data_IF_480991046325
#
_entry.id   IF_480991046325
#
_cell.length_a   1.000
_cell.length_b   1.000
_cell.length_c   1.000
_cell.angle_alpha   90.00
_cell.angle_beta   90.00
_cell.angle_gamma   90.00
#
_symmetry.space_group_name_H-M   'P 1'
#
loop_
_entity.id
_entity.type
_entity.pdbx_description
1 polymer ?
#
# COMPACT_ATOMS: atom_id res chain seq x y z
N UNK A 1 -31.23 -22.59 -28.24
CA UNK A 1 -29.91 -22.74 -28.15
C UNK A 1 -29.34 -21.08 -28.58
N UNK A 2 -30.26 -20.43 -30.01
CA UNK A 2 -30.22 -19.03 -30.37
C UNK A 2 -30.24 -17.93 -29.39
N UNK A 3 -31.23 -18.43 -29.09
CA UNK A 3 -31.50 -16.68 -27.46
C UNK A 3 -30.73 -17.33 -26.25
N UNK A 4 -30.42 -18.36 -25.95
CA UNK A 4 -29.27 -18.49 -25.19
C UNK A 4 -27.65 -17.70 -25.15
N UNK A 5 -27.28 -18.14 -26.57
CA UNK A 5 -26.26 -17.40 -27.18
C UNK A 5 -26.31 -15.94 -27.53
N UNK A 6 -27.13 -15.36 -27.85
CA UNK A 6 -27.35 -13.92 -27.74
C UNK A 6 -27.42 -13.53 -26.09
N UNK A 7 -27.77 -13.77 -25.39
CA UNK A 7 -28.06 -13.63 -24.16
C UNK A 7 -26.40 -13.53 -23.42
N UNK A 8 -25.52 -14.45 -23.78
CA UNK A 8 -24.82 -14.88 -23.01
C UNK A 8 -23.56 -13.63 -23.85
N UNK A 9 -23.76 -13.73 -25.30
CA UNK A 9 -23.26 -12.32 -25.83
C UNK A 9 -23.17 -11.21 -25.38
N UNK A 10 -23.89 -10.73 -25.05
CA UNK A 10 -24.62 -9.68 -24.28
C UNK A 10 -23.96 -8.95 -22.90
N UNK A 11 -23.84 -10.08 -21.71
CA UNK A 11 -23.43 -10.35 -21.04
C UNK A 11 -22.36 -10.75 -20.85
N UNK A 12 -20.88 -11.55 -21.50
CA UNK A 12 -19.87 -11.67 -21.62
C UNK A 12 -18.92 -10.49 -20.59
N UNK A 13 -18.90 -9.41 -21.26
CA UNK A 13 -18.52 -8.53 -20.28
C UNK A 13 -18.42 -8.76 -19.16
N UNK A 14 -19.53 -8.22 -18.49
CA UNK A 14 -20.34 -8.31 -16.83
C UNK A 14 -19.73 -9.64 -16.28
N UNK A 15 -20.05 -10.73 -17.47
CA UNK A 15 -19.70 -11.91 -16.54
C UNK A 15 -18.20 -12.13 -16.07
N UNK A 16 -17.40 -11.94 -17.11
CA UNK A 16 -15.86 -11.63 -16.66
C UNK A 16 -15.52 -10.82 -15.85
N UNK A 17 -16.10 -9.42 -15.88
CA UNK A 17 -16.06 -8.46 -14.85
C UNK A 17 -16.35 -8.90 -13.30
N UNK A 18 -17.23 -10.02 -13.33
CA UNK A 18 -17.52 -10.55 -11.93
C UNK A 18 -16.58 -11.65 -11.33
N UNK A 19 -16.53 -12.06 -12.81
CA UNK A 19 -15.26 -13.76 -12.53
C UNK A 19 -13.88 -13.07 -12.46
N UNK A 20 -13.08 -12.11 -12.74
CA UNK A 20 -11.94 -11.26 -12.17
C UNK A 20 -11.88 -10.72 -10.62
N UNK A 21 -13.00 -10.27 -10.63
CA UNK A 21 -13.47 -9.63 -9.29
C UNK A 21 -13.32 -10.90 -8.27
N UNK A 22 -14.10 -11.74 -8.18
CA UNK A 22 -14.07 -13.17 -7.61
C UNK A 22 -13.23 -13.80 -7.52
N UNK A 23 -12.04 -13.83 -8.24
CA UNK A 23 -10.66 -14.38 -8.44
C UNK A 23 -9.66 -13.45 -7.17
N UNK A 24 -9.98 -12.15 -8.02
CA UNK A 24 -9.19 -11.21 -6.88
C UNK A 24 -9.79 -11.09 -5.56
N UNK A 25 -11.12 -11.44 -5.09
CA UNK A 25 -11.31 -11.63 -3.48
C UNK A 25 -11.19 -12.79 -3.06
N UNK A 26 -11.28 -13.87 -3.69
CA UNK A 26 -10.59 -15.38 -3.51
C UNK A 26 -9.19 -15.16 -2.77
N UNK A 27 -8.42 -14.65 -3.83
CA UNK A 27 -6.95 -14.43 -3.23
C UNK A 27 -6.77 -13.41 -2.42
N UNK A 28 -7.59 -12.28 -2.11
CA UNK A 28 -7.72 -11.72 -0.48
C UNK A 28 -8.03 -12.69 0.85
N UNK A 29 -8.92 -12.62 0.19
CA UNK A 29 -9.39 -13.86 1.81
C UNK A 29 -8.56 -14.95 2.05
N UNK A 30 -7.84 -15.51 0.83
CA UNK A 30 -6.84 -16.74 1.61
C UNK A 30 -5.62 -15.75 1.81
N UNK A 31 -5.14 -14.67 2.05
CA UNK A 31 -3.70 -13.92 2.34
C UNK A 31 -3.11 -14.66 3.33
N UNK A 32 -3.73 -15.01 4.65
CA UNK A 32 -3.14 -15.68 5.66
C UNK A 32 -2.43 -16.98 5.72
N UNK A 33 -3.41 -17.67 4.32
CA UNK A 33 -2.46 -18.67 4.15
C UNK A 33 -1.24 -18.88 3.28
N UNK A 34 -1.37 -17.39 2.43
CA UNK A 34 -0.30 -17.30 1.50
C UNK A 34 1.30 -16.86 2.23
N UNK A 35 1.00 -15.87 3.19
CA UNK A 35 1.81 -15.46 4.49
C UNK A 35 2.32 -16.99 5.04
N UNK A 36 1.27 -17.76 5.37
CA UNK A 36 1.76 -18.74 6.82
C UNK A 36 2.75 -19.49 5.97
N UNK A 37 2.52 -19.69 4.59
CA UNK A 37 3.34 -20.73 3.66
C UNK A 37 4.74 -20.27 3.48
N UNK A 38 4.82 -18.77 3.58
CA UNK A 38 6.29 -18.38 3.34
C UNK A 38 7.18 -18.66 4.05
N UNK A 39 6.70 -18.90 5.45
CA UNK A 39 7.93 -19.40 6.76
C UNK A 39 7.59 -20.82 6.61
N UNK A 40 8.60 -21.50 5.93
CA UNK A 40 9.07 -22.70 6.02
C UNK A 40 9.60 -22.82 7.52
N UNK A 41 8.62 -23.22 8.79
CA UNK A 41 9.01 -23.26 10.14
C UNK A 41 10.01 -24.67 10.46
N UNK A 42 9.89 -25.57 9.74
CA UNK A 42 10.59 -27.42 9.31
C UNK A 42 11.74 -26.81 8.99
N UNK A 43 11.82 -26.19 7.71
CA UNK A 43 13.31 -25.80 7.32
C UNK A 43 14.49 -25.04 8.51
N UNK A 44 13.23 -23.77 8.88
CA UNK A 44 14.07 -22.68 9.81
C UNK A 44 14.38 -23.73 11.07
N UNK A 45 13.94 -24.70 11.80
CA UNK A 45 14.34 -25.76 12.77
C UNK A 45 14.93 -26.48 12.67
N UNK A 46 15.00 -27.32 11.15
CA UNK A 46 16.31 -28.36 10.52
C UNK A 46 17.53 -27.53 10.61
N UNK A 47 18.11 -26.15 10.54
CA UNK A 47 18.70 -25.24 10.00
C UNK A 47 19.46 -24.97 11.45
N UNK A 48 18.42 -25.09 12.28
CA UNK A 48 18.89 -24.52 13.73
C UNK A 48 19.86 -25.04 14.81
N UNK A 49 18.81 -26.02 14.23
CA UNK A 49 19.40 -27.76 14.96
C UNK A 49 20.64 -28.33 14.55
N UNK A 50 21.23 -27.89 13.37
CA UNK A 50 22.03 -28.17 12.37
C UNK A 50 23.24 -27.24 13.62
N UNK A 51 23.05 -25.57 13.23
CA UNK A 51 23.87 -24.72 14.14
C UNK A 51 23.64 -25.19 15.48
N UNK A 52 22.92 -25.45 16.39
CA UNK A 52 22.82 -25.70 17.53
C UNK A 52 24.24 -26.90 17.52
N UNK A 53 23.79 -27.97 16.81
CA UNK A 53 24.86 -29.25 16.99
C UNK A 53 26.38 -28.58 16.79
N UNK A 54 26.60 -27.92 15.69
CA UNK A 54 28.28 -27.47 15.20
C UNK A 54 28.62 -26.55 15.87
N UNK A 55 27.43 -25.41 16.83
CA UNK A 55 27.97 -24.22 17.91
C UNK A 55 28.72 -25.66 18.97
N UNK A 56 27.64 -26.86 19.50
CA UNK A 56 28.40 -27.48 20.48
C UNK A 56 29.65 -28.29 20.22
N UNK A 57 29.62 -28.83 19.49
CA UNK A 57 30.23 -29.33 18.94
C UNK A 57 31.86 -28.54 18.99
N UNK A 58 32.08 -27.50 18.76
CA UNK A 58 33.01 -26.52 18.58
C UNK A 58 33.51 -25.96 20.07
N UNK A 59 32.72 -25.50 20.71
CA UNK A 59 32.80 -25.52 22.31
C UNK A 59 32.83 -26.05 23.06
N UNK A 60 32.66 -27.99 22.95
CA UNK A 60 33.46 -28.67 23.42
C UNK A 60 34.86 -29.11 23.17
N UNK A 61 35.10 -28.81 21.27
CA UNK A 61 36.72 -28.85 21.05
C UNK A 61 37.36 -27.68 21.67
N UNK A 62 37.14 -26.79 21.83
CA UNK A 62 37.33 -25.43 22.69
C UNK A 62 37.74 -25.55 23.86
N UNK A 63 36.65 -26.08 24.55
CA UNK A 63 36.56 -26.41 26.43
C UNK A 63 37.75 -27.62 26.23
N UNK A 64 38.02 -28.41 25.20
CA UNK A 64 39.14 -29.81 26.05
C UNK A 64 40.62 -29.08 25.60
N UNK A 65 40.76 -28.12 24.35
CA UNK A 65 41.94 -27.80 24.12
C UNK A 65 42.45 -26.64 25.64
N UNK A 66 41.03 -25.69 25.45
CA UNK A 66 41.71 -25.00 26.66
C UNK A 66 42.10 -25.91 27.92
N UNK A 67 41.73 -27.00 28.42
CA UNK A 67 41.70 -27.77 29.69
C UNK A 67 43.42 -28.16 29.44
N UNK A 68 43.52 -28.74 28.25
CA UNK A 68 45.02 -29.77 28.34
C UNK A 68 46.30 -28.20 27.94
N UNK A 69 45.85 -27.30 27.31
CA UNK A 69 46.95 -26.50 26.73
C UNK A 69 47.37 -25.51 27.87
N UNK A 70 48.18 -24.50 27.56
CA UNK A 70 48.51 -23.13 28.37
C UNK A 70 47.58 -22.31 27.44
N UNK A 71 46.52 -21.80 28.88
CA UNK A 71 45.03 -21.02 27.91
C UNK A 71 45.46 -19.46 27.51
N UNK A 72 46.55 -19.17 27.95
CA UNK A 72 47.28 -17.50 27.24
C UNK A 72 47.98 -17.94 26.16
N UNK A 73 48.04 -19.32 25.42
CA UNK A 73 48.52 -19.38 24.17
C UNK A 73 47.12 -19.99 23.34
N UNK A 74 46.26 -20.50 24.10
CA UNK A 74 44.96 -21.05 23.11
C UNK A 74 44.49 -19.73 22.33
N UNK A 75 44.59 -18.41 22.15
CA UNK A 75 44.59 -17.51 21.06
C UNK A 75 45.35 -17.73 19.89
N UNK A 76 46.64 -17.70 20.25
CA UNK A 76 48.12 -17.76 19.32
C UNK A 76 47.48 -18.96 18.39
N UNK A 77 47.54 -20.16 19.12
CA UNK A 77 47.56 -21.35 18.50
C UNK A 77 46.31 -21.44 17.48
N UNK A 78 45.10 -20.77 18.00
CA UNK A 78 43.86 -22.05 17.33
C UNK A 78 43.08 -20.29 17.07
N UNK A 79 43.17 -19.28 16.82
CA UNK A 79 42.54 -17.95 16.76
C UNK A 79 42.27 -18.04 14.87
N UNK A 80 43.18 -18.81 14.39
CA UNK A 80 42.91 -18.15 12.68
C UNK A 80 41.83 -19.25 12.25
N UNK A 81 41.52 -20.74 12.96
CA UNK A 81 40.78 -21.47 12.98
C UNK A 81 39.16 -21.10 12.78
N UNK A 82 38.98 -20.40 14.09
CA UNK A 82 38.28 -19.76 14.80
C UNK A 82 37.16 -18.15 13.82
N UNK A 83 38.01 -17.86 13.68
CA UNK A 83 37.81 -16.67 12.19
C UNK A 83 37.16 -16.81 11.50
N UNK A 84 37.06 -17.40 10.32
CA UNK A 84 36.10 -18.18 9.90
C UNK A 84 34.84 -18.69 10.16
N UNK A 85 35.01 -19.09 11.20
CA UNK A 85 33.18 -19.54 12.15
C UNK A 85 32.46 -18.55 12.04
N UNK A 86 32.60 -17.09 12.30
CA UNK A 86 31.43 -15.90 12.05
C UNK A 86 31.31 -15.87 10.98
N UNK A 87 31.96 -15.70 9.84
CA UNK A 87 31.34 -15.69 8.69
C UNK A 87 31.05 -16.75 7.67
N UNK A 88 31.52 -17.65 8.32
CA UNK A 88 30.58 -19.02 7.69
C UNK A 88 29.04 -19.29 8.35
N UNK A 89 29.28 -19.42 9.43
CA UNK A 89 28.21 -20.31 10.17
C UNK A 89 27.79 -19.60 11.63
N UNK A 90 27.84 -18.19 11.59
CA UNK A 90 27.15 -17.46 12.49
C UNK A 90 27.63 -16.95 13.23
N UNK A 91 28.57 -18.00 13.77
CA UNK A 91 28.46 -18.43 15.34
C UNK A 91 29.98 -17.44 15.78
N UNK A 92 29.43 -16.78 17.14
CA UNK A 92 30.39 -16.34 18.06
C UNK A 92 30.77 -16.96 19.11
N UNK A 93 32.40 -16.93 19.06
CA UNK A 93 32.80 -17.99 20.41
C UNK A 93 33.23 -16.96 21.52
N UNK A 94 32.85 -17.15 22.84
CA UNK A 94 33.55 -16.39 23.75
C UNK A 94 33.90 -17.24 24.92
N UNK A 95 35.34 -16.99 25.44
CA UNK A 95 35.77 -17.99 25.91
C UNK A 95 35.94 -16.92 27.63
N UNK A 96 35.85 -17.71 28.85
CA UNK A 96 35.82 -17.33 30.27
C UNK A 96 36.60 -18.03 31.15
N UNK A 97 37.37 -17.46 31.66
CA UNK A 97 38.20 -17.89 32.95
C UNK A 97 38.07 -17.10 34.33
N UNK A 98 37.50 -17.87 35.34
CA UNK A 98 37.63 -16.95 36.38
C UNK A 98 36.53 -15.53 36.47
N UNK A 99 35.97 -15.55 35.49
CA UNK A 99 34.83 -14.44 34.78
C UNK A 99 35.17 -13.63 33.87
N UNK A 100 36.74 -13.61 33.78
CA UNK A 100 37.66 -12.94 32.67
C UNK A 100 37.13 -13.53 31.23
N UNK A 101 37.27 -12.73 30.26
CA UNK A 101 37.55 -13.02 28.80
C UNK A 101 38.43 -13.06 28.58
N UNK A 102 39.02 -14.42 28.10
CA UNK A 102 40.33 -15.19 27.58
C UNK A 102 40.26 -14.99 26.21
N UNK A 103 39.05 -15.61 25.09
CA UNK A 103 38.71 -15.91 23.95
C UNK A 103 37.84 -15.00 23.50
N UNK A 104 38.12 -14.55 21.93
CA UNK A 104 36.79 -14.25 21.33
C UNK A 104 37.06 -14.71 20.12
N UNK A 105 36.58 -15.13 18.70
CA UNK A 105 36.76 -15.41 17.49
C UNK A 105 35.89 -14.09 16.58
N UNK A 106 35.64 -13.07 17.16
CA UNK A 106 34.80 -12.20 16.63
C UNK A 106 34.64 -10.77 17.46
N UNK A 107 34.72 -9.34 16.84
CA UNK A 107 34.44 -8.45 17.33
C UNK A 107 33.20 -7.53 16.89
N UNK A 108 32.04 -8.68 16.72
CA UNK A 108 30.73 -7.96 15.72
C UNK A 108 29.87 -7.08 16.93
N UNK A 109 30.29 -8.08 17.98
CA UNK A 109 29.23 -7.65 19.53
C UNK A 109 29.40 -5.87 19.77
N UNK A 110 28.21 -5.18 20.14
CA UNK A 110 28.58 -3.87 20.17
C UNK A 110 28.50 -3.72 22.17
N UNK A 111 28.67 -4.81 22.72
CA UNK A 111 28.81 -4.51 24.05
C UNK A 111 30.08 -5.08 24.79
N UNK A 112 29.68 -4.71 26.23
CA UNK A 112 31.04 -5.01 27.02
C UNK A 112 31.09 -6.29 27.37
N UNK A 113 32.15 -7.11 26.89
CA UNK A 113 32.05 -8.42 26.48
C UNK A 113 32.01 -9.08 28.10
N UNK A 114 32.53 -8.50 29.33
CA UNK A 114 32.30 -8.73 30.75
C UNK A 114 30.45 -8.89 31.16
N UNK A 115 29.91 -8.29 30.94
CA UNK A 115 28.72 -8.21 31.26
C UNK A 115 27.89 -9.76 30.26
N UNK A 116 28.39 -10.58 29.40
CA UNK A 116 28.00 -11.52 28.70
C UNK A 116 27.86 -12.95 29.80
N UNK A 117 28.85 -12.85 30.63
CA UNK A 117 28.31 -14.05 30.94
C UNK A 117 27.30 -14.51 32.10
N UNK A 118 26.65 -13.39 31.91
CA UNK A 118 25.24 -13.47 32.79
C UNK A 118 23.66 -13.70 31.93
N UNK A 119 24.08 -13.87 30.41
CA UNK A 119 23.23 -14.53 29.50
C UNK A 119 23.29 -15.68 29.70
N UNK A 120 21.64 -16.07 29.75
CA UNK A 120 21.09 -17.73 29.94
C UNK A 120 21.25 -18.80 28.82
N UNK A 121 21.34 -20.16 28.95
CA UNK A 121 21.15 -20.98 28.34
C UNK A 121 20.07 -20.75 27.61
N UNK A 122 19.96 -20.86 26.24
CA UNK A 122 19.11 -21.11 25.51
C UNK A 122 18.50 -19.38 25.67
N UNK A 123 19.07 -18.42 25.48
CA UNK A 123 18.10 -17.19 25.79
C UNK A 123 18.12 -16.19 24.53
N UNK A 124 17.07 -15.95 24.20
CA UNK A 124 17.58 -14.66 22.69
C UNK A 124 17.76 -13.29 23.67
N UNK A 125 18.90 -12.77 22.80
CA UNK A 125 19.68 -11.67 23.55
C UNK A 125 19.61 -10.41 22.05
N UNK A 126 19.81 -9.53 22.14
CA UNK A 126 20.00 -8.61 21.01
C UNK A 126 21.11 -7.57 21.76
N UNK A 127 22.49 -7.59 21.54
CA UNK A 127 23.17 -6.56 21.81
C UNK A 127 23.43 -5.45 21.25
N UNK A 128 22.05 -5.02 19.93
CA UNK A 128 22.42 -4.11 19.32
C UNK A 128 22.93 -4.23 17.92
N UNK A 129 23.35 -4.80 17.30
CA UNK A 129 23.52 -5.32 16.14
C UNK A 129 22.96 -6.33 15.36
N UNK A 130 22.02 -7.37 16.56
CA UNK A 130 21.51 -8.33 15.83
C UNK A 130 20.82 -9.65 17.06
N UNK A 131 20.10 -10.81 16.29
CA UNK A 131 19.86 -10.82 17.18
C UNK A 131 20.44 -12.60 17.53
N UNK A 132 20.58 -12.92 18.77
CA UNK A 132 21.46 -14.36 18.95
C UNK A 132 21.07 -15.03 19.87
N UNK A 133 21.50 -16.55 19.54
CA UNK A 133 20.58 -17.26 20.82
C UNK A 133 21.95 -17.98 21.42
N UNK A 134 21.36 -17.69 22.73
CA UNK A 134 23.07 -18.43 23.74
C UNK A 134 23.27 -19.63 23.82
N UNK A 135 24.10 -20.14 23.69
CA UNK A 135 24.78 -21.63 23.90
C UNK A 135 25.80 -21.23 25.12
N UNK A 136 25.45 -22.41 26.46
CA UNK A 136 26.32 -22.46 27.53
C UNK A 136 26.72 -23.77 27.38
N UNK A 137 28.72 -23.95 27.52
CA UNK A 137 29.15 -25.27 27.60
C UNK A 137 30.21 -24.64 28.67
N UNK A 138 29.58 -25.00 30.35
CA UNK A 138 30.53 -25.17 31.47
C UNK A 138 31.48 -26.48 31.20
N UNK A 139 32.74 -26.14 31.58
CA UNK A 139 33.89 -27.32 31.57
C UNK A 139 33.63 -27.57 32.96
N UNK A 140 34.30 -26.68 33.62
CA UNK A 140 34.67 -26.58 35.38
C UNK A 140 34.41 -25.47 35.87
N UNK A 141 34.59 -25.25 36.82
CA UNK A 141 33.96 -24.03 38.00
C UNK A 141 34.68 -22.74 37.67
N UNK A 142 36.51 -22.83 36.54
CA UNK A 142 36.71 -21.99 36.32
C UNK A 142 36.72 -21.54 35.07
N UNK A 143 35.61 -22.53 34.02
CA UNK A 143 36.14 -22.19 32.80
C UNK A 143 34.71 -22.38 32.37
N UNK A 144 34.09 -21.33 31.75
CA UNK A 144 32.62 -21.22 31.04
C UNK A 144 32.73 -20.62 29.47
N UNK A 145 32.33 -21.32 28.66
CA UNK A 145 32.52 -20.89 26.87
C UNK A 145 31.12 -20.44 26.80
N UNK A 146 30.58 -19.71 25.36
CA UNK A 146 29.52 -19.11 25.48
C UNK A 146 29.61 -19.37 23.85
N UNK A 147 28.20 -19.86 23.13
CA UNK A 147 28.33 -19.92 21.85
C UNK A 147 27.20 -18.99 21.51
N UNK A 148 27.35 -17.91 20.82
CA UNK A 148 26.02 -17.49 20.10
C UNK A 148 25.96 -16.96 18.71
N UNK A 149 24.93 -18.24 18.42
CA UNK A 149 24.39 -18.03 17.05
C UNK A 149 23.70 -16.84 16.92
N UNK A 150 24.18 -16.22 15.37
CA UNK A 150 23.35 -15.40 14.62
C UNK A 150 21.92 -15.73 14.34
N UNK A 151 20.99 -15.44 14.57
CA UNK A 151 19.71 -15.37 13.88
C UNK A 151 19.48 -14.48 12.66
N UNK A 152 19.06 -13.32 13.24
CA UNK A 152 18.83 -12.02 11.97
C UNK A 152 20.27 -11.14 12.78
N UNK A 153 20.51 -9.97 11.42
CA UNK A 153 21.35 -8.86 11.55
C UNK A 153 19.85 -7.65 12.11
N UNK A 154 20.42 -6.66 12.85
CA UNK A 154 19.47 -5.65 13.07
C UNK A 154 20.18 -4.32 13.61
N UNK A 155 20.11 -3.57 12.74
CA UNK A 155 21.48 -2.59 12.90
C UNK A 155 20.11 -1.39 12.70
N UNK A 156 20.62 -0.68 13.83
CA UNK A 156 19.63 1.08 13.82
C UNK A 156 19.74 1.63 12.01
N UNK A 157 20.84 1.76 11.37
CA UNK A 157 21.57 1.64 10.25
C UNK A 157 21.80 1.12 9.07
N UNK A 158 20.85 0.67 7.77
CA UNK A 158 20.87 0.09 6.52
C UNK A 158 21.40 0.91 5.66
N UNK A 159 22.69 0.18 5.37
CA UNK A 159 23.14 0.21 3.71
C UNK A 159 23.69 -0.65 2.66
N UNK A 160 24.43 -0.61 1.46
CA UNK A 160 24.94 -1.22 0.93
C UNK A 160 25.98 -2.50 1.30
N UNK A 161 26.49 -2.33 2.79
CA UNK A 161 27.02 -3.19 3.49
C UNK A 161 26.18 -3.83 4.59
N UNK A 162 25.82 -3.34 5.43
CA UNK A 162 24.62 -3.64 6.36
C UNK A 162 23.31 -3.25 5.81
N UNK A 163 22.69 -5.21 5.70
CA UNK A 163 21.54 -5.26 5.88
C UNK A 163 20.96 -5.97 6.98
N UNK A 164 19.85 -5.72 7.14
CA UNK A 164 19.15 -6.07 7.88
C UNK A 164 18.19 -7.47 7.93
N UNK A 165 18.97 -8.38 8.00
CA UNK A 165 18.39 -9.90 7.32
C UNK A 165 18.76 -10.95 8.30
N UNK A 166 17.45 -11.72 8.03
CA UNK A 166 18.10 -13.51 8.54
C UNK A 166 19.59 -13.90 8.42
N UNK A 167 20.32 -14.69 8.85
CA UNK A 167 21.84 -15.32 8.38
C UNK A 167 20.88 -16.36 7.19
N UNK A 168 21.45 -16.17 5.93
CA UNK A 168 21.15 -16.76 4.67
C UNK A 168 20.95 -18.37 4.71
N UNK A 169 21.52 -19.19 5.59
CA UNK A 169 21.12 -20.29 5.97
C UNK A 169 19.29 -20.35 6.40
N UNK A 170 18.49 -19.71 6.40
CA UNK A 170 17.65 -19.58 7.09
C UNK A 170 16.55 -19.61 6.31
N UNK A 171 17.24 -19.02 5.27
CA UNK A 171 15.56 -18.74 4.16
C UNK A 171 14.67 -18.49 4.07
N UNK A 172 14.43 -17.13 5.31
CA UNK A 172 13.18 -16.68 5.45
C UNK A 172 13.39 -15.06 5.08
N UNK A 173 12.22 -14.97 4.63
CA UNK A 173 12.36 -12.95 4.46
C UNK A 173 12.78 -12.30 5.23
N UNK A 174 13.35 -11.41 5.06
CA UNK A 174 14.08 -10.12 6.00
C UNK A 174 13.09 -9.56 7.15
N UNK A 175 11.75 -9.91 6.52
CA UNK A 175 10.30 -9.23 7.25
C UNK A 175 9.82 -9.86 8.04
N UNK A 176 9.98 -11.08 8.04
CA UNK A 176 9.66 -11.94 9.52
C UNK A 176 10.31 -11.49 10.56
N UNK A 177 9.20 -11.16 12.18
CA UNK A 177 9.08 -10.70 13.19
C UNK A 177 9.23 -11.46 13.97
N UNK A 178 10.43 -11.07 14.90
CA UNK A 178 10.39 -12.35 16.15
C UNK A 178 9.90 -11.66 17.09
N UNK A 179 9.46 -12.52 18.20
CA UNK A 179 8.37 -12.10 19.33
C UNK A 179 9.28 -13.59 20.44
N UNK A 180 9.57 -13.08 21.57
CA UNK A 180 9.89 -13.74 22.90
C UNK A 180 8.61 -14.31 23.50
N UNK A 181 7.96 -14.40 22.92
CA UNK A 181 6.60 -15.22 23.14
C UNK A 181 5.83 -16.34 22.34
N UNK A 182 5.50 -16.95 23.22
CA UNK A 182 4.84 -18.63 22.11
C UNK A 182 4.16 -17.96 21.13
N UNK A 183 2.49 -17.27 21.70
CA UNK A 183 1.11 -16.56 21.01
C UNK A 183 1.86 -16.37 19.72
N UNK A 184 2.75 -15.39 19.88
CA UNK A 184 2.73 -14.12 18.55
C UNK A 184 3.08 -14.89 17.07
N UNK A 185 3.51 -16.18 17.00
CA UNK A 185 3.72 -16.84 15.99
C UNK A 185 4.31 -18.27 15.95
N UNK A 186 5.06 -18.68 15.00
CA UNK A 186 5.69 -20.19 14.71
C UNK A 186 6.45 -20.19 16.12
N UNK A 187 6.08 -21.25 17.09
CA UNK A 187 7.38 -21.30 18.08
C UNK A 187 8.37 -22.17 17.91
N UNK A 188 9.82 -22.12 17.84
CA UNK A 188 11.07 -22.67 17.69
C UNK A 188 11.50 -22.49 18.96
N UNK A 189 12.10 -24.03 18.86
CA UNK A 189 12.81 -24.76 20.39
C UNK A 189 14.25 -25.06 20.14
N UNK A 190 14.53 -25.47 21.13
CA UNK A 190 16.36 -25.90 21.06
C UNK A 190 15.90 -27.42 20.76
N UNK A 191 17.45 -28.04 20.55
CA UNK A 191 17.29 -29.23 20.25
C UNK A 191 16.70 -30.38 21.56
N UNK A 192 17.09 -28.99 22.45
CA UNK A 192 16.55 -29.78 24.45
C UNK A 192 14.46 -29.88 24.61
N UNK A 193 14.22 -29.11 23.19
CA UNK A 193 12.95 -29.06 23.44
C UNK A 193 12.15 -27.55 24.01
N UNK A 194 13.63 -27.02 24.89
CA UNK A 194 13.04 -25.43 25.68
C UNK A 194 12.39 -24.55 24.32
N UNK A 195 11.37 -23.38 24.78
CA UNK A 195 11.56 -22.69 23.64
C UNK A 195 12.35 -21.06 23.62
N UNK A 196 12.69 -21.10 22.48
CA UNK A 196 13.77 -19.86 21.85
C UNK A 196 12.57 -18.69 21.86
N UNK A 197 12.16 -18.76 21.13
CA UNK A 197 11.01 -17.43 20.31
C UNK A 197 9.96 -17.79 19.40
N UNK A 198 9.38 -17.12 19.22
CA UNK A 198 8.35 -17.08 17.99
C UNK A 198 8.76 -16.11 16.57
N UNK A 199 8.45 -17.36 15.65
CA UNK A 199 8.70 -16.38 14.58
C UNK A 199 7.17 -15.66 13.46
N UNK A 200 6.95 -14.38 13.56
CA UNK A 200 5.75 -14.19 13.30
C UNK A 200 5.49 -13.70 11.64
N UNK A 201 4.69 -13.52 10.81
CA UNK A 201 4.38 -12.89 9.38
C UNK A 201 5.01 -11.17 9.61
N UNK A 202 5.30 -10.07 8.37
CA UNK A 202 5.57 -9.25 9.22
C UNK A 202 3.79 -8.36 9.41
N UNK A 203 3.37 -7.62 10.27
CA UNK A 203 2.27 -6.94 10.44
C UNK A 203 2.19 -5.99 9.57
N UNK A 204 3.12 -5.32 8.54
CA UNK A 204 2.77 -4.98 7.41
C UNK A 204 3.83 -5.01 6.40
N UNK A 205 3.64 -5.88 4.88
CA UNK A 205 5.06 -6.15 4.49
C UNK A 205 4.88 -4.88 3.73
N UNK A 206 6.55 -4.34 3.98
CA UNK A 206 7.40 -3.54 2.97
C UNK A 206 6.79 -3.38 1.41
N UNK A 207 7.14 -4.53 0.86
CA UNK A 207 6.42 -4.25 -0.13
C UNK A 207 5.59 -5.26 -0.75
N UNK A 208 4.44 -4.99 -1.57
CA UNK A 208 3.63 -6.14 -2.69
C UNK A 208 3.49 -7.55 -2.93
N UNK A 209 3.13 -8.55 -1.93
CA UNK A 209 3.82 -9.72 -2.61
C UNK A 209 2.81 -10.23 -4.17
N UNK A 210 3.29 -10.70 -4.87
CA UNK A 210 2.70 -11.01 -6.26
C UNK A 210 1.61 -11.44 -5.97
N UNK A 211 1.09 -12.42 -5.00
CA UNK A 211 -0.09 -12.34 -4.70
C UNK A 211 -1.09 -11.25 -4.87
N UNK A 212 -0.65 -9.93 -4.16
CA UNK A 212 -1.06 -8.42 -3.75
C UNK A 212 -1.30 -8.37 -5.16
N UNK A 213 -0.05 -7.99 -6.11
CA UNK A 213 0.26 -7.73 -7.47
C UNK A 213 -1.20 -8.30 -8.58
N UNK A 214 -1.06 -9.93 -8.57
CA UNK A 214 -2.07 -10.13 -9.08
C UNK A 214 -3.51 -10.00 -8.85
N UNK A 215 -3.70 -9.80 -7.41
CA UNK A 215 -4.87 -9.80 -7.11
C UNK A 215 -5.79 -8.28 -7.34
N UNK A 216 -4.54 -6.67 -7.18
CA UNK A 216 -4.92 -5.58 -7.76
C UNK A 216 -4.85 -5.66 -9.16
N UNK A 217 -4.03 -6.34 -10.25
CA UNK A 217 -4.33 -6.48 -11.44
C UNK A 217 -5.86 -7.12 -12.15
N UNK A 218 -6.53 -8.36 -11.41
CA UNK A 218 -7.39 -8.88 -11.30
C UNK A 218 -8.91 -7.63 -11.09
N UNK A 219 -8.83 -6.83 -10.28
CA UNK A 219 -9.44 -5.77 -9.40
C UNK A 219 -9.77 -4.64 -10.67
N UNK A 220 -8.75 -4.77 -11.30
CA UNK A 220 -8.42 -2.96 -12.14
C UNK A 220 -8.98 -3.89 -13.23
N UNK A 221 -8.63 -4.94 -14.04
CA UNK A 221 -9.32 -5.45 -14.88
C UNK A 221 -10.82 -5.70 -14.90
N UNK A 222 -11.20 -6.36 -13.69
CA UNK A 222 -12.42 -6.54 -13.25
C UNK A 222 -13.24 -5.17 -13.83
N UNK A 223 -12.83 -4.16 -13.01
CA UNK A 223 -13.84 -2.81 -12.61
C UNK A 223 -13.53 -2.30 -14.47
N UNK A 224 -12.74 -1.86 -14.80
CA UNK A 224 -12.45 -1.35 -16.05
C UNK A 224 -13.90 -2.52 -17.25
N UNK A 225 -13.59 -3.57 -16.70
CA UNK A 225 -14.58 -4.38 -17.63
C UNK A 225 -16.04 -4.23 -17.41
N UNK A 226 -16.77 -4.13 -16.12
CA UNK A 226 -17.53 -3.39 -15.56
C UNK A 226 -18.12 -1.82 -16.26
N UNK A 227 -17.21 -1.09 -16.01
CA UNK A 227 -17.55 -0.02 -16.30
C UNK A 227 -17.42 0.14 -18.38
N UNK A 228 -16.69 -0.90 -18.71
CA UNK A 228 -17.00 -0.72 -20.13
C UNK A 228 -18.20 -1.63 -19.93
N UNK A 229 -18.93 -2.25 -19.23
CA UNK A 229 -20.12 -2.79 -19.71
C UNK A 229 -21.53 -2.12 -19.55
N UNK A 230 -21.28 -1.38 -18.14
CA UNK A 230 -22.30 -0.39 -18.04
C UNK A 230 -22.11 0.55 -19.75
N UNK A 231 -21.29 1.17 -19.89
CA UNK A 231 -21.75 1.99 -21.07
C UNK A 231 -22.00 1.53 -22.25
N UNK A 232 -21.20 0.58 -22.23
CA UNK A 232 -22.58 -0.44 -23.69
C UNK A 232 -23.80 -0.68 -23.41
N UNK A 233 -24.07 -1.19 -21.94
CA UNK A 233 -25.68 -1.39 -21.99
C UNK A 233 -26.62 0.35 -21.85
N UNK A 234 -26.12 1.04 -21.45
CA UNK A 234 -26.60 2.44 -21.25
C UNK A 234 -27.00 2.65 -22.84
N UNK A 235 -25.87 2.42 -24.16
CA UNK A 235 -25.35 2.85 -24.95
C UNK A 235 -26.98 2.15 -25.92
N UNK A 236 -27.24 1.02 -25.47
CA UNK A 236 -28.30 0.06 -26.27
C UNK A 236 -29.58 0.48 -25.77
N UNK A 237 -29.71 1.15 -24.88
CA UNK A 237 -31.08 1.31 -24.36
C UNK A 237 -31.58 2.79 -25.45
N UNK A 238 -31.20 2.83 -26.67
CA UNK A 238 -31.79 4.29 -27.61
C UNK A 238 -33.07 3.95 -27.04
N UNK A 239 -34.33 3.72 -27.21
CA UNK A 239 -35.74 3.79 -27.43
C UNK A 239 -36.38 3.93 -25.72
N UNK A 240 -35.94 4.19 -24.53
CA UNK A 240 -36.20 4.55 -23.53
C UNK A 240 -36.03 6.19 -23.49
N UNK A 241 -36.99 6.46 -22.52
CA UNK A 241 -37.37 8.10 -22.45
C UNK A 241 -35.97 8.63 -21.40
N UNK A 242 -35.89 10.15 -22.06
CA UNK A 242 -34.59 10.58 -21.47
C UNK A 242 -34.44 10.33 -19.80
N UNK A 243 -36.09 11.36 -19.35
CA UNK A 243 -36.16 10.94 -18.23
C UNK A 243 -35.59 9.14 -17.37
N UNK A 244 -36.27 8.60 -17.70
CA UNK A 244 -35.79 6.98 -17.35
C UNK A 244 -34.53 6.53 -17.98
N UNK A 245 -33.82 7.08 -18.80
CA UNK A 245 -32.07 7.11 -18.74
C UNK A 245 -31.58 7.86 -17.93
N UNK A 246 -31.77 9.05 -17.24
CA UNK A 246 -31.31 9.66 -16.24
C UNK A 246 -31.56 9.35 -14.90
N UNK A 247 -32.99 8.79 -14.53
CA UNK A 247 -33.38 7.99 -12.83
C UNK A 247 -31.93 7.08 -13.20
N UNK A 248 -31.59 6.06 -14.31
CA UNK A 248 -31.18 4.85 -14.28
C UNK A 248 -29.36 5.04 -14.16
N UNK A 249 -29.36 6.38 -14.74
CA UNK A 249 -27.77 7.06 -14.69
C UNK A 249 -27.51 7.41 -12.93
N UNK A 250 -28.38 7.93 -12.49
CA UNK A 250 -28.47 8.90 -11.20
C UNK A 250 -28.54 7.51 -10.22
N UNK A 251 -29.13 6.22 -10.34
CA UNK A 251 -29.55 5.24 -9.68
C UNK A 251 -27.76 4.12 -9.36
N UNK A 252 -27.46 3.96 -11.31
CA UNK A 252 -25.93 3.41 -11.29
C UNK A 252 -24.82 4.33 -10.28
N UNK A 253 -24.59 6.20 -10.26
CA UNK A 253 -24.17 6.89 -9.57
C UNK A 253 -23.92 6.77 -8.21
N UNK A 254 -25.49 6.57 -8.10
CA UNK A 254 -25.61 6.44 -6.24
C UNK A 254 -25.19 4.91 -5.67
N UNK A 255 -24.94 3.79 -6.54
CA UNK A 255 -24.67 2.61 -6.08
C UNK A 255 -23.01 2.34 -5.93
N UNK A 256 -22.91 2.95 -6.92
CA UNK A 256 -21.03 3.10 -7.46
C UNK A 256 -20.31 3.88 -6.23
N UNK A 257 -20.78 5.44 -6.09
CA UNK A 257 -20.43 5.91 -4.46
C UNK A 257 -20.68 5.02 -3.24
N UNK A 258 -22.11 4.82 -3.17
CA UNK A 258 -22.10 3.86 -1.98
C UNK A 258 -20.91 2.79 -2.12
N UNK A 259 -20.91 1.79 -3.05
CA UNK A 259 -19.86 0.75 -2.74
C UNK A 259 -18.70 0.92 -2.63
N UNK A 260 -18.03 2.28 -3.10
CA UNK A 260 -16.75 3.10 -2.48
C UNK A 260 -16.83 3.92 -1.36
N UNK A 261 -17.87 4.23 -0.78
CA UNK A 261 -17.68 4.59 0.15
C UNK A 261 -17.59 3.19 1.32
N UNK A 262 -18.52 2.09 1.31
CA UNK A 262 -18.08 0.82 1.83
C UNK A 262 -16.77 0.24 1.43
N UNK A 263 -16.12 0.57 0.38
CA UNK A 263 -14.98 0.04 0.25
C UNK A 263 -13.76 1.14 1.59
N UNK A 264 -13.74 1.94 1.87
CA UNK A 264 -13.07 2.88 2.53
C UNK A 264 -13.37 2.78 3.66
N UNK A 265 -14.81 2.27 4.44
CA UNK A 265 -15.30 1.86 5.81
C UNK A 265 -14.70 0.67 6.05
N UNK A 266 -14.39 -0.60 5.60
CA UNK A 266 -14.17 -1.82 5.61
C UNK A 266 -12.68 -2.22 5.10
N UNK A 267 -11.84 -0.61 4.26
CA UNK A 267 -10.93 -0.84 3.74
C UNK A 267 -10.52 -2.05 2.98
N UNK A 268 -11.71 -2.55 2.21
CA UNK A 268 -11.64 -3.72 1.36
C UNK A 268 -11.51 -2.99 0.07
N UNK A 269 -10.11 -3.77 -0.47
CA UNK A 269 -9.89 -5.00 -0.62
C UNK A 269 -8.51 -5.00 0.30
N UNK A 270 -8.19 -5.50 1.45
CA UNK A 270 -7.37 -5.28 2.18
C UNK A 270 -5.55 -5.43 1.59
N UNK A 271 -5.50 -6.29 0.41
CA UNK A 271 -4.13 -6.78 -0.07
C UNK A 271 -3.91 -5.08 -0.81
N UNK A 272 -4.63 -4.21 -1.03
CA UNK A 272 -4.06 -2.62 -1.44
C UNK A 272 -3.21 -2.30 -0.80
N UNK A 273 -3.23 -2.44 0.82
CA UNK A 273 -2.70 -1.96 1.95
C UNK A 273 -1.15 -2.21 1.91
N UNK A 274 -0.98 -3.18 1.50
CA UNK A 274 0.81 -3.59 1.49
C UNK A 274 1.62 -2.75 0.19
N UNK A 275 1.02 -2.04 -0.92
CA UNK A 275 1.31 -1.76 -1.72
C UNK A 275 1.45 0.04 -0.66
N UNK A 276 2.89 0.43 -0.99
CA UNK A 276 3.29 2.02 -0.26
C UNK A 276 2.26 3.44 -0.87
N UNK A 277 1.39 3.24 -1.86
CA UNK A 277 0.64 3.80 -2.17
C UNK A 277 -0.64 4.14 -1.47
N UNK A 278 -1.12 2.83 -0.87
CA UNK A 278 -2.27 2.97 -0.47
C UNK A 278 -2.11 3.21 1.12
N UNK A 279 -0.57 3.51 1.80
CA UNK A 279 -0.25 4.30 2.98
C UNK A 279 -0.35 5.60 2.98
N UNK A 280 -0.54 6.15 4.03
CA UNK A 280 -0.66 7.99 4.36
C UNK A 280 0.83 8.36 4.20
N UNK A 281 1.90 7.55 4.50
CA UNK A 281 2.98 8.66 4.04
C UNK A 281 3.21 9.40 2.94
N UNK A 282 2.81 8.97 1.38
CA UNK A 282 2.84 9.51 0.18
C UNK A 282 1.95 10.92 -0.07
N UNK A 283 0.74 10.55 0.65
CA UNK A 283 -0.35 11.20 0.79
C UNK A 283 -1.63 10.83 1.89
N UNK A 284 -2.19 11.89 3.05
CA UNK A 284 -3.13 12.01 3.56
C UNK A 284 -3.58 13.11 3.64
N UNK A 285 -4.98 13.41 3.21
CA UNK A 285 -5.73 14.61 3.89
C UNK A 285 -6.88 14.21 4.76
N UNK A 286 -7.96 13.72 3.95
CA UNK A 286 -9.08 13.36 5.05
C UNK A 286 -9.17 12.01 4.88
N UNK A 287 -10.52 11.54 5.93
CA UNK A 287 -11.20 10.21 5.84
C UNK A 287 -11.42 9.56 4.07
N UNK A 288 -12.09 10.45 3.29
CA UNK A 288 -12.26 10.00 1.85
C UNK A 288 -11.05 10.05 1.12
N UNK A 289 -9.97 10.57 1.27
CA UNK A 289 -8.68 10.88 1.29
C UNK A 289 -6.93 10.06 1.96
N UNK A 290 -7.86 9.05 2.35
CA UNK A 290 -6.57 8.54 3.11
C UNK A 290 -5.32 8.53 2.44
N UNK A 291 -5.21 8.22 1.51
CA UNK A 291 -4.25 7.93 0.75
C UNK A 291 -3.87 8.17 -0.58
N UNK A 292 -2.67 8.13 -1.42
CA UNK A 292 -2.58 8.57 -2.84
C UNK A 292 -2.80 7.45 -3.64
N UNK A 293 -3.18 6.02 -3.49
CA UNK A 293 -4.01 5.25 -3.95
C UNK A 293 -5.68 5.54 -3.99
N UNK A 294 -5.96 5.28 -2.70
CA UNK A 294 -7.49 6.20 -2.52
C UNK A 294 -8.25 7.46 -3.37
N UNK A 295 -6.93 7.78 -3.16
CA UNK A 295 -7.18 9.02 -4.41
C UNK A 295 -7.26 8.99 -5.68
N UNK A 296 -6.30 8.20 -6.09
CA UNK A 296 -6.42 7.36 -7.82
C UNK A 296 -7.87 6.73 -7.64
N UNK A 297 -7.92 5.72 -7.08
CA UNK A 297 -9.43 5.31 -7.29
C UNK A 297 -10.50 6.37 -7.47
N UNK A 298 -10.74 7.25 -6.01
CA UNK A 298 -12.00 8.12 -6.12
C UNK A 298 -11.60 9.38 -7.80
N UNK A 299 -10.46 9.49 -7.79
CA UNK A 299 -10.28 10.60 -9.13
C UNK A 299 -10.61 9.33 -10.80
N UNK A 300 -10.37 8.58 -10.50
CA UNK A 300 -10.90 7.24 -11.54
C UNK A 300 -12.20 7.14 -11.62
N UNK A 301 -12.95 6.83 -10.05
CA UNK A 301 -14.52 7.02 -10.41
C UNK A 301 -15.15 8.25 -10.63
N UNK A 302 -14.63 9.55 -10.53
CA UNK A 302 -15.22 10.84 -10.71
C UNK A 302 -14.99 10.98 -12.39
N UNK A 303 -13.86 10.62 -13.14
CA UNK A 303 -13.88 10.52 -14.25
C UNK A 303 -14.45 9.46 -15.30
N UNK A 304 -14.48 8.69 -14.56
CA UNK A 304 -15.86 7.43 -15.26
C UNK A 304 -17.23 8.23 -15.12
N UNK A 305 -17.25 8.67 -14.17
CA UNK A 305 -18.75 9.00 -13.64
C UNK A 305 -18.99 10.79 -14.97
N UNK A 306 -17.86 11.08 -14.87
CA UNK A 306 -17.86 12.31 -15.83
C UNK A 306 -18.56 12.21 -17.55
N UNK A 307 -17.54 11.11 -17.57
CA UNK A 307 -17.46 10.19 -19.49
C UNK A 307 -19.33 9.31 -19.16
N UNK A 308 -19.85 9.25 -18.41
CA UNK A 308 -21.30 8.83 -18.66
C UNK A 308 -22.16 9.85 -18.55
N UNK A 309 -21.41 10.93 -17.55
CA UNK A 309 -22.88 11.92 -17.55
C UNK A 309 -22.35 12.63 -19.04
N UNK A 310 -21.13 12.84 -19.78
CA UNK A 310 -21.33 13.49 -21.21
C UNK A 310 -21.93 12.68 -22.05
N UNK A 311 -21.61 11.58 -22.14
CA UNK A 311 -21.94 10.01 -22.68
C UNK A 311 -23.64 10.04 -22.66
N UNK A 312 -24.36 10.34 -21.81
CA UNK A 312 -25.57 9.20 -21.73
C UNK A 312 -26.55 10.54 -21.11
N UNK A 313 -26.19 11.10 -20.23
CA UNK A 313 -27.31 12.34 -19.29
C UNK A 313 -27.59 13.50 -20.47
N UNK A 314 -29.09 13.65 -20.81
CA UNK A 314 -30.03 14.45 -21.67
C UNK A 314 -31.64 14.73 -21.12
N UNK A 315 -31.40 16.13 -21.16
CA UNK A 315 -33.05 16.79 -21.08
C UNK A 315 -33.54 17.33 -21.80
N UNK A 316 -32.75 17.65 -22.93
CA UNK A 316 -33.34 17.65 -24.33
C UNK A 316 -34.28 16.27 -24.87
N UNK A 317 -35.27 16.10 -25.03
CA UNK A 317 -36.09 15.63 -25.17
C UNK A 317 -35.73 16.14 -27.37
N UNK A 318 -36.27 15.43 -27.82
CA UNK A 318 -36.37 14.99 -29.76
C UNK A 318 -37.68 15.73 -30.06
N UNK A 319 -38.45 15.98 -29.47
CA UNK A 319 -39.75 16.16 -29.97
C UNK A 319 -40.64 17.39 -29.38
N UNK A 320 -39.89 17.81 -28.35
CA UNK A 320 -40.26 18.67 -27.35
C UNK A 320 -39.34 19.43 -26.60
N UNK A 321 -39.11 21.08 -27.31
CA UNK A 321 -39.01 22.11 -25.87
C UNK A 321 -39.09 22.18 -25.00
N UNK A 322 -38.16 21.94 -23.99
CA UNK A 322 -38.92 22.25 -22.40
C UNK A 322 -39.50 23.55 -22.03
N UNK A 323 -40.55 24.20 -21.56
CA UNK A 323 -41.04 25.53 -20.78
C UNK A 323 -40.15 26.29 -20.46
N UNK A 324 -40.45 27.55 -20.96
CA UNK A 324 -39.05 28.79 -20.16
C UNK A 324 -38.38 28.19 -18.57
N UNK A 325 -39.91 27.88 -18.24
CA UNK A 325 -39.45 28.09 -16.55
C UNK A 325 -38.78 26.60 -16.20
N UNK A 326 -39.23 25.49 -16.86
CA UNK A 326 -38.51 23.86 -16.91
C UNK A 326 -37.33 24.74 -17.07
N UNK A 327 -36.84 25.12 -18.24
CA UNK A 327 -35.53 25.41 -18.75
C UNK A 327 -34.39 26.51 -17.81
N UNK A 328 -34.96 27.36 -17.38
CA UNK A 328 -34.76 28.25 -16.01
C UNK A 328 -34.01 27.18 -15.10
N UNK A 329 -35.11 26.37 -14.85
CA UNK A 329 -34.91 25.39 -13.31
C UNK A 329 -33.69 24.27 -13.49
N UNK A 330 -33.52 23.75 -15.03
CA UNK A 330 -31.80 23.06 -15.34
C UNK A 330 -31.33 23.51 -15.30
N UNK A 331 -31.12 24.77 -15.73
CA UNK A 331 -29.64 25.72 -15.77
C UNK A 331 -29.36 26.12 -14.69
N UNK A 332 -30.15 26.98 -13.62
CA UNK A 332 -30.24 26.54 -12.50
C UNK A 332 -29.11 25.38 -11.97
N UNK A 333 -30.14 24.65 -12.14
CA UNK A 333 -29.52 22.90 -11.31
C UNK A 333 -28.05 22.89 -11.47
N UNK A 334 -27.74 23.05 -13.04
CA UNK A 334 -26.78 22.36 -13.90
C UNK A 334 -25.36 23.36 -13.22
N UNK A 335 -26.13 24.75 -13.21
CA UNK A 335 -24.84 25.91 -13.17
C UNK A 335 -24.73 25.63 -11.62
N UNK A 336 -25.33 25.18 -10.28
CA UNK A 336 -24.95 24.85 -9.09
C UNK A 336 -24.30 23.91 -9.01
N UNK A 337 -24.05 22.50 -9.83
CA UNK A 337 -23.67 20.85 -9.87
C UNK A 337 -22.05 21.59 -10.09
N UNK A 338 -22.21 22.28 -11.42
CA UNK A 338 -20.81 22.67 -12.11
C UNK A 338 -20.20 23.43 -10.87
N UNK A 339 -20.73 24.65 -10.27
CA UNK A 339 -20.33 25.38 -9.37
C UNK A 339 -19.33 24.53 -8.19
N UNK A 340 -20.42 23.64 -7.62
CA UNK A 340 -20.09 22.95 -6.75
C UNK A 340 -18.62 21.59 -7.00
N UNK A 341 -18.75 21.48 -8.12
CA UNK A 341 -17.82 20.53 -8.74
C UNK A 341 -16.35 21.06 -9.01
N UNK A 342 -16.74 22.38 -9.60
CA UNK A 342 -15.25 23.03 -9.25
C UNK A 342 -14.26 23.28 -7.65
N UNK A 343 -15.53 24.03 -6.95
CA UNK A 343 -14.82 23.57 -5.72
C UNK A 343 -14.51 22.21 -4.65
N UNK A 344 -15.24 21.29 -5.33
CA UNK A 344 -14.62 19.86 -5.19
C UNK A 344 -12.74 19.69 -5.83
N UNK A 345 -13.09 20.00 -6.83
CA UNK A 345 -11.96 20.01 -7.77
C UNK A 345 -10.72 20.71 -7.07
N UNK A 346 -10.99 22.06 -6.97
CA UNK A 346 -10.47 22.99 -5.93
C UNK A 346 -9.94 22.15 -4.87
N UNK A 347 -10.81 21.59 -4.09
CA UNK A 347 -10.16 20.85 -2.59
C UNK A 347 -9.45 19.49 -2.86
N UNK A 348 -9.58 18.79 -3.77
CA UNK A 348 -8.72 17.40 -4.32
C UNK A 348 -7.27 18.27 -4.88
N UNK A 349 -7.56 18.92 -5.89
CA UNK A 349 -6.15 19.26 -6.29
C UNK A 349 -5.39 20.18 -5.60
N UNK A 350 -6.03 21.21 -4.60
CA UNK A 350 -4.57 21.54 -3.41
C UNK A 350 -4.39 20.92 -2.55
N UNK A 351 -5.58 19.58 -2.11
CA UNK A 351 -5.04 18.63 -1.20
C UNK A 351 -3.72 17.92 -2.36
N UNK A 352 -3.83 17.12 -3.51
CA UNK A 352 -2.58 16.88 -3.74
C UNK A 352 -1.45 17.49 -3.53
N UNK A 353 -1.45 18.86 -3.67
CA UNK A 353 -0.16 19.54 -3.53
C UNK A 353 0.10 20.02 -2.43
N UNK A 354 0.02 20.20 -1.42
CA UNK A 354 -0.03 20.80 -0.11
C UNK A 354 0.05 19.61 1.02
N UNK A 355 -0.35 18.37 0.76
CA UNK A 355 -0.96 17.19 1.32
C UNK A 355 -0.09 16.43 1.13
N UNK A 356 1.01 16.32 0.39
CA UNK A 356 2.08 15.20 -0.32
C UNK A 356 3.17 15.41 -0.27
N UNK A 357 3.49 13.83 0.15
CA UNK A 357 5.23 14.07 0.46
C UNK A 357 5.90 14.07 -1.19
N UNK A 358 5.32 14.06 -2.37
CA UNK A 358 6.00 14.08 -3.60
C UNK A 358 6.08 15.21 -3.94
N UNK A 359 7.11 14.97 -4.34
CA UNK A 359 8.41 16.22 -5.47
C UNK A 359 7.05 16.38 -6.88
N UNK A 360 6.41 16.86 -7.09
CA UNK A 360 5.71 17.81 -8.25
C UNK A 360 6.59 18.70 -9.21
N UNK A 361 7.49 19.27 -9.11
CA UNK A 361 8.68 19.66 -9.87
C UNK A 361 8.46 19.20 -11.05
N UNK A 362 7.95 19.87 -12.04
CA UNK A 362 7.94 19.17 -13.71
C UNK A 362 8.82 19.38 -14.77
N UNK A 363 9.83 20.82 -14.06
CA UNK A 363 11.35 20.71 -14.88
C UNK A 363 12.04 19.75 -14.26
N UNK A 364 12.21 19.23 -13.03
CA UNK A 364 13.33 18.80 -12.59
C UNK A 364 12.85 16.94 -13.05
N UNK A 365 12.86 16.66 -14.30
CA UNK A 365 13.18 15.24 -14.54
C UNK A 365 13.56 14.35 -13.44
N UNK A 366 14.95 14.28 -12.77
CA UNK A 366 15.29 13.65 -11.81
C UNK A 366 14.78 13.14 -10.57
N UNK A 367 13.90 14.25 -10.24
CA UNK A 367 12.41 13.59 -9.14
C UNK A 367 11.41 12.89 -10.04
N UNK A 368 11.30 12.45 -10.97
CA UNK A 368 10.32 11.67 -11.66
C UNK A 368 11.06 10.31 -11.16
N UNK A 369 9.83 9.52 -10.31
CA UNK A 369 9.48 8.49 -9.98
C UNK A 369 8.15 7.93 -9.96
N UNK A 370 7.98 6.45 -9.61
CA UNK A 370 6.97 6.29 -10.08
C UNK A 370 5.98 6.77 -9.14
N UNK A 371 5.92 7.49 -8.06
CA UNK A 371 5.06 8.29 -6.89
C UNK A 371 4.18 9.36 -7.66
N UNK A 372 5.63 10.13 -8.40
CA UNK A 372 4.92 11.24 -9.02
C UNK A 372 4.19 11.63 -10.79
N UNK A 373 4.35 9.81 -11.21
CA UNK A 373 3.86 9.31 -12.34
C UNK A 373 2.21 9.43 -11.80
N UNK A 374 2.03 8.17 -10.43
CA UNK A 374 0.84 8.16 -10.64
C UNK A 374 0.02 9.51 -9.81
N UNK A 375 0.58 10.54 -8.89
CA UNK A 375 0.11 11.89 -9.12
C UNK A 375 -0.39 12.62 -9.95
N UNK A 376 0.90 12.87 -11.21
CA UNK A 376 -0.03 13.09 -12.41
C UNK A 376 -1.18 12.95 -13.16
N UNK A 377 -1.34 10.94 -13.09
CA UNK A 377 -2.42 10.47 -13.61
C UNK A 377 -3.70 11.30 -12.69
N UNK A 378 -3.17 10.80 -11.61
CA UNK A 378 -4.57 11.62 -10.87
C UNK A 378 -5.02 12.77 -11.28
N UNK A 379 -3.95 13.54 -11.41
CA UNK A 379 -3.96 15.13 -11.79
C UNK A 379 -4.55 15.04 -13.11
N UNK A 380 -4.26 14.31 -14.32
CA UNK A 380 -5.33 14.02 -15.32
C UNK A 380 -6.58 13.59 -15.33
N UNK A 381 -7.04 12.80 -14.73
CA UNK A 381 -7.81 12.48 -14.90
C UNK A 381 -8.76 13.12 -14.26
N UNK A 382 -8.27 14.09 -12.84
CA UNK A 382 -9.35 15.06 -12.41
C UNK A 382 -9.49 16.43 -13.40
N UNK A 383 -8.07 16.82 -14.01
CA UNK A 383 -8.92 18.05 -15.05
C UNK A 383 -9.23 17.44 -16.19
N UNK A 384 -9.33 15.86 -16.83
CA UNK A 384 -10.22 15.88 -17.35
C UNK A 384 -11.88 15.73 -17.31
N UNK A 385 -11.84 15.47 -15.85
CA UNK A 385 -13.22 15.03 -15.40
C UNK A 385 -14.10 16.60 -15.11
N UNK A 386 -13.13 17.75 -15.16
CA UNK A 386 -13.63 19.48 -15.00
C UNK A 386 -13.87 19.65 -16.47
N UNK A 387 -13.06 19.18 -17.11
CA UNK A 387 -13.11 19.71 -18.99
C UNK A 387 -14.52 18.99 -19.54
N UNK A 388 -14.81 17.85 -18.75
CA UNK A 388 -15.85 17.47 -19.79
C UNK A 388 -17.39 17.09 -19.17
N UNK A 389 -16.93 17.69 -17.43
CA UNK A 389 -18.39 18.32 -16.87
C UNK A 389 -18.82 19.72 -17.48
N UNK A 390 -17.56 20.65 -17.45
CA UNK A 390 -17.77 22.02 -17.97
C UNK A 390 -18.40 22.10 -19.30
N UNK A 391 -17.76 21.07 -20.10
CA UNK A 391 -18.41 21.24 -22.06
C UNK A 391 -19.72 20.82 -22.05
N UNK A 392 -20.10 19.53 -21.22
CA UNK A 392 -21.43 18.99 -20.86
C UNK A 392 -22.63 19.94 -20.43
N UNK A 393 -22.17 20.43 -19.16
CA UNK A 393 -22.93 21.68 -18.76
C UNK A 393 -22.99 22.89 -19.78
N UNK A 394 -22.21 23.65 -20.13
CA UNK A 394 -22.32 24.51 -21.36
C UNK A 394 -23.06 24.33 -21.91
N UNK A 395 -23.00 22.90 -22.93
CA UNK A 395 -23.73 22.14 -24.16
C UNK A 395 -25.26 22.73 -24.06
N UNK A 396 -25.33 21.82 -22.79
CA UNK A 396 -27.22 21.68 -22.09
C UNK A 396 -28.01 22.92 -21.66
N UNK A 397 -27.02 24.10 -20.76
CA UNK A 397 -27.28 25.38 -20.64
C UNK A 397 -27.64 25.92 -21.71
N UNK A 398 -26.72 25.98 -22.80
CA UNK A 398 -26.59 27.07 -23.90
C UNK A 398 -27.80 26.63 -24.89
N UNK A 399 -27.66 25.54 -25.32
CA UNK A 399 -29.39 25.30 -25.91
C UNK A 399 -30.88 25.79 -25.16
N UNK A 400 -30.93 25.71 -23.88
CA UNK A 400 -31.63 25.96 -23.04
C UNK A 400 -32.14 27.58 -22.99
N UNK A 401 -30.78 27.96 -22.70
CA UNK A 401 -30.98 29.63 -22.75
C UNK A 401 -30.34 30.54 -23.13
N UNK A 402 -30.57 32.15 -23.58
CA UNK A 402 -29.38 32.80 -24.34
C UNK A 402 -28.00 32.40 -23.20
N UNK A 403 -26.34 32.48 -24.14
CA UNK A 403 -25.48 32.48 -23.45
C UNK A 403 -25.15 34.28 -22.28
N UNK A 404 -26.35 35.08 -22.44
CA UNK A 404 -25.89 35.83 -21.47
C UNK A 404 -27.07 35.43 -19.77
N UNK A 405 -28.13 34.88 -20.29
CA UNK A 405 -28.56 34.24 -19.18
C UNK A 405 -27.88 33.32 -18.68
N UNK A 406 -27.11 32.34 -19.72
CA UNK A 406 -26.38 31.25 -18.43
C UNK A 406 -25.34 31.57 -17.98
N UNK A 407 -24.67 32.60 -18.03
CA UNK A 407 -23.66 33.55 -17.57
C UNK A 407 -23.80 34.39 -15.92
N UNK A 408 -24.95 35.26 -16.68
CA UNK A 408 -25.75 35.68 -15.07
C UNK A 408 -26.23 34.47 -14.08
N UNK A 409 -26.44 33.52 -14.52
CA UNK A 409 -27.10 32.57 -13.53
C UNK A 409 -25.58 31.77 -13.01
N UNK A 410 -24.86 31.43 -13.92
CA UNK A 410 -23.37 30.44 -13.41
C UNK A 410 -22.60 31.07 -12.96
N UNK A 411 -22.29 32.56 -12.92
CA UNK A 411 -21.42 33.74 -11.97
C UNK A 411 -22.15 34.12 -10.89
N UNK A 412 -23.72 33.43 -10.53
CA UNK A 412 -24.54 33.78 -9.35
C UNK A 412 -24.37 32.63 -8.17
N UNK A 413 -24.60 31.43 -9.42
CA UNK A 413 -24.17 30.48 -8.38
C UNK A 413 -22.97 29.93 -8.18
N UNK A 414 -21.39 30.47 -8.96
CA UNK A 414 -20.35 30.41 -8.32
C UNK A 414 -19.89 31.21 -7.38
N UNK A 415 -20.74 32.86 -7.09
CA UNK A 415 -20.42 33.64 -6.15
C UNK A 415 -20.96 32.83 -4.79
N UNK A 416 -22.49 32.73 -5.08
CA UNK A 416 -23.13 31.60 -3.62
C UNK A 416 -22.12 30.58 -3.51
N UNK A 417 -21.36 29.78 -4.08
CA UNK A 417 -20.62 28.27 -4.01
C UNK A 417 -19.14 28.69 -3.07
N UNK A 418 -18.78 29.99 -3.71
CA UNK A 418 -17.79 30.72 -3.34
C UNK A 418 -17.69 30.94 -1.61
N UNK A 419 -18.80 31.51 -1.09
CA UNK A 419 -19.59 31.61 0.15
C UNK A 419 -19.75 30.77 0.55
N UNK A 420 -20.20 29.70 0.42
CA UNK A 420 -20.30 28.24 1.22
C UNK A 420 -19.22 27.82 1.29
N UNK A 421 -17.80 27.57 0.19
CA UNK A 421 -16.81 27.52 0.88
C UNK A 421 -15.96 28.11 1.72
N UNK A 422 -16.06 29.20 1.68
CA UNK A 422 -15.39 30.16 2.60
C UNK A 422 -16.39 30.02 4.20
N UNK A 423 -17.13 29.72 3.94
CA UNK A 423 -17.85 29.37 5.46
C UNK A 423 -17.89 27.66 5.86
N UNK A 424 -17.44 26.97 5.17
CA UNK A 424 -16.56 25.72 5.48
C UNK A 424 -15.38 25.36 5.37
N UNK A 425 -14.50 26.90 5.99
CA UNK A 425 -13.06 27.23 6.00
C UNK A 425 -12.25 26.68 4.98
N UNK A 426 -12.96 26.70 3.57
CA UNK A 426 -11.87 26.30 2.74
C UNK A 426 -10.92 27.68 2.18
N UNK A 427 -9.73 27.47 1.68
CA UNK A 427 -8.77 28.33 1.49
C UNK A 427 -9.00 28.39 0.00
N UNK A 428 -8.50 29.31 -0.83
CA UNK A 428 -8.59 29.56 -2.35
C UNK A 428 -7.90 30.67 -2.54
N UNK A 429 -7.03 30.23 -4.08
CA UNK A 429 -5.87 31.31 -4.28
C UNK A 429 -6.84 32.11 -5.45
N UNK A 430 -6.61 32.94 -5.90
CA UNK A 430 -7.61 34.58 -6.56
C UNK A 430 -6.89 33.76 -8.02
N UNK A 431 -5.96 32.93 -8.30
CA UNK A 431 -5.77 32.79 -9.93
C UNK A 431 -6.74 31.20 -10.15
N UNK A 432 -6.69 30.15 -9.09
CA UNK A 432 -7.45 28.89 -9.14
C UNK A 432 -9.48 29.29 -9.77
N UNK A 433 -9.61 30.80 -9.23
CA UNK A 433 -11.02 31.22 -9.17
C UNK A 433 -10.79 31.85 -10.55
N UNK A 434 -9.93 32.40 -10.96
CA UNK A 434 -9.80 33.00 -12.31
C UNK A 434 -9.61 32.04 -13.53
N UNK A 435 -9.13 30.75 -13.01
CA UNK A 435 -9.29 29.58 -13.98
C UNK A 435 -10.19 29.16 -14.31
N UNK A 436 -11.37 28.99 -13.48
CA UNK A 436 -12.79 28.12 -13.37
C UNK A 436 -13.40 29.26 -14.61
N UNK A 437 -13.34 30.52 -14.23
CA UNK A 437 -13.76 31.39 -15.30
C UNK A 437 -13.44 31.63 -16.32
N UNK A 438 -12.30 31.84 -16.51
CA UNK A 438 -11.87 31.47 -18.18
C UNK A 438 -12.13 30.18 -18.97
N UNK A 439 -11.88 28.95 -18.21
CA UNK A 439 -12.24 27.78 -17.91
C UNK A 439 -13.74 27.40 -19.09
N UNK A 440 -14.90 27.71 -18.51
CA UNK A 440 -16.11 27.87 -18.65
C UNK A 440 -16.51 28.90 -19.68
N UNK A 441 -15.35 30.23 -19.77
CA UNK A 441 -15.82 31.14 -21.30
C UNK A 441 -15.22 31.15 -21.96
N UNK A 442 -14.16 30.03 -22.32
CA UNK A 442 -13.84 29.73 -23.40
C UNK A 442 -14.44 28.50 -24.03
N UNK A 443 -15.06 27.64 -23.35
CA UNK A 443 -15.94 26.54 -23.83
C UNK A 443 -17.00 27.05 -24.90
N UNK A 444 -16.97 27.95 -24.11
CA UNK A 444 -19.03 29.17 -24.49
C UNK A 444 -18.66 29.58 -26.04
N UNK A 445 -17.33 30.25 -26.08
CA UNK A 445 -16.96 30.65 -27.13
C UNK A 445 -16.33 29.78 -28.32
N UNK A 446 -16.01 28.57 -28.02
CA UNK A 446 -15.45 27.69 -29.33
C UNK A 446 -17.52 27.32 -29.89
N UNK A 447 -18.05 28.14 -29.93
CA UNK A 447 -19.67 27.57 -30.41
C UNK A 447 -20.15 29.01 -30.57
#
# INVERSE_FOLDING_TARGET
MQTTGNILRNYRLLLLALLLIACGTVIDINRHVLDEKRINSKHFQSVLDAKFRTATEILETAGQRMNSGNPDRFISEYAEEYYGVYRNDGLVILGYREGNLVFWNSNVLPVDLNRVPEWKQNELVNPGNGWYVVIRHQLNDTINLLGLILIRHDYIFENEFLVNDFHDDFRIYPEAELSKKKEDGHPVYSPSGDFLFSISPPSSPPHANTFAIISCCLYSAGIILLFLFLHKSFSRRRSVSNASKNSLLLLTIIVLVTLRLGMLETGFPQLFREFSIFQPHLYAKSSLFPSLGDLLVNTALIFFISIFFTSHFSIIDRETRPSRARSLTWVIALSLFLSGFMFLFHYIFSGLIFNSNIQLEVHNFFYLNRYSLVAYLTLAMLLGSLVLFTDKVVFLASTLVGFKTFLAIFLMSFAGGFVVYRMLGGQTNTYALSFFIVLSLSMTGIR
#
